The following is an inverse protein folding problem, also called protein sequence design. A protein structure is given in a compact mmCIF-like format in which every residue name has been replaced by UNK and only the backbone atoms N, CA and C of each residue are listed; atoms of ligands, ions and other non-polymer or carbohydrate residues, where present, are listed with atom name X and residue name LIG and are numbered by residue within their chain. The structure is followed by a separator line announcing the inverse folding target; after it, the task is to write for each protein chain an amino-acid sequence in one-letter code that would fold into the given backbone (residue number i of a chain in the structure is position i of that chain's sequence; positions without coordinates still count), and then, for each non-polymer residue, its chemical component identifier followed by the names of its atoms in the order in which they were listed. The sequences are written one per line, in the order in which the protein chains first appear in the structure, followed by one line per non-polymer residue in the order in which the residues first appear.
data_IF_321045483715
#
_entry.id   IF_321045483715
#
_cell.length_a   1.000
_cell.length_b   1.000
_cell.length_c   1.000
_cell.angle_alpha   90.00
_cell.angle_beta   90.00
_cell.angle_gamma   90.00
#
_symmetry.space_group_name_H-M   'P 1'
#
loop_
_entity.id
_entity.type
_entity.pdbx_description
1 polymer ?
#
# COMPACT_ATOMS: atom_id res chain seq x y z
N UNK A 1 -13.96 11.23 -16.57
CA UNK A 1 -14.66 11.09 -15.88
C UNK A 1 -14.61 10.57 -14.18
N UNK A 2 -14.89 11.14 -13.06
CA UNK A 2 -14.51 10.67 -11.77
C UNK A 2 -14.74 9.26 -11.84
N UNK A 3 -13.36 9.09 -11.10
CA UNK A 3 -12.98 6.91 -10.84
C UNK A 3 -13.38 7.38 -9.07
N UNK A 4 -12.96 5.81 -8.67
CA UNK A 4 -12.94 5.56 -7.18
C UNK A 4 -11.47 6.48 -6.34
N UNK A 5 -10.77 7.32 -6.96
CA UNK A 5 -9.94 8.33 -6.74
C UNK A 5 -10.01 9.74 -6.91
N UNK A 6 -11.39 10.13 -7.66
CA UNK A 6 -11.56 10.93 -8.07
C UNK A 6 -11.47 11.40 -9.98
N UNK A 7 -10.18 12.59 -9.88
CA UNK A 7 -9.81 12.91 -10.99
C UNK A 7 -8.37 12.30 -11.13
N UNK A 8 -8.21 11.41 -12.08
CA UNK A 8 -6.64 10.83 -12.10
C UNK A 8 -6.17 11.30 -13.10
N UNK A 9 -4.56 12.17 -12.86
CA UNK A 9 -4.33 13.04 -14.00
C UNK A 9 -3.15 12.08 -14.47
N UNK A 10 -2.61 11.31 -13.92
CA UNK A 10 -1.22 10.25 -14.13
C UNK A 10 -1.42 8.92 -13.14
N UNK A 11 -0.97 7.73 -13.76
CA UNK A 11 -0.79 6.42 -12.85
C UNK A 11 0.27 5.74 -13.19
N UNK A 12 1.22 5.58 -12.56
CA UNK A 12 2.38 4.26 -13.05
C UNK A 12 2.03 2.68 -12.18
N UNK A 13 1.96 2.02 -12.85
CA UNK A 13 1.33 0.72 -12.09
C UNK A 13 2.79 -0.35 -12.75
N UNK A 14 3.07 -1.21 -11.35
CA UNK A 14 3.51 -2.79 -11.38
C UNK A 14 3.08 -3.74 -11.34
N UNK A 15 2.74 -4.98 -12.22
CA UNK A 15 2.07 -6.14 -11.75
C UNK A 15 3.70 -7.01 -11.91
N UNK A 16 3.83 -7.82 -10.62
CA UNK A 16 5.21 -8.99 -9.95
C UNK A 16 4.42 -10.23 -9.41
N UNK A 17 5.01 -10.86 -9.96
CA UNK A 17 5.13 -12.13 -8.75
C UNK A 17 5.66 -12.38 -7.85
N UNK A 18 4.87 -12.59 -6.65
CA UNK A 18 5.28 -12.88 -5.31
C UNK A 18 5.90 -13.89 -4.96
N UNK A 19 6.85 -14.11 -3.87
CA UNK A 19 7.20 -15.84 -3.81
C UNK A 19 6.02 -16.72 -4.08
N UNK A 20 4.80 -16.58 -3.43
CA UNK A 20 3.99 -17.05 -3.80
C UNK A 20 3.23 -17.71 -5.11
N UNK A 21 3.80 -16.73 -6.04
CA UNK A 21 3.39 -17.22 -7.60
C UNK A 21 2.09 -17.12 -8.01
N UNK A 22 1.72 -15.86 -7.31
CA UNK A 22 0.76 -14.99 -7.69
C UNK A 22 0.93 -13.58 -7.96
N UNK A 23 -0.29 -12.91 -8.79
CA UNK A 23 0.44 -11.72 -9.40
C UNK A 23 -0.34 -10.64 -7.64
N UNK A 24 1.12 -9.81 -7.88
CA UNK A 24 0.87 -8.76 -6.73
C UNK A 24 0.81 -7.21 -7.63
N UNK A 25 0.14 -6.16 -7.31
CA UNK A 25 0.43 -4.99 -7.64
C UNK A 25 1.01 -3.86 -6.64
N UNK A 26 1.84 -2.86 -7.68
CA UNK A 26 2.47 -1.96 -6.86
C UNK A 26 1.97 -0.47 -7.79
N UNK A 27 1.26 0.39 -7.40
CA UNK A 27 0.64 1.62 -8.19
C UNK A 27 0.86 3.00 -7.00
N UNK A 28 1.56 3.90 -7.78
CA UNK A 28 1.23 5.60 -7.89
C UNK A 28 0.29 6.21 -8.94
N UNK A 29 -0.79 6.24 -7.96
CA UNK A 29 -2.24 7.04 -8.81
C UNK A 29 -1.76 9.11 -8.11
N UNK A 30 -1.73 9.39 -9.26
CA UNK A 30 -1.60 10.81 -8.81
C UNK A 30 -3.25 11.29 -9.64
N UNK A 31 -3.86 12.31 -8.52
CA UNK A 31 -4.90 13.13 -9.20
C UNK A 31 -5.60 13.34 -7.77
N UNK A 32 -6.88 14.30 -8.19
CA UNK A 32 -7.77 14.88 -7.28
C UNK A 32 -7.36 16.02 -6.37
N UNK A 33 -6.41 15.80 -5.20
CA UNK A 33 -6.26 17.02 -4.21
C UNK A 33 -4.58 16.23 -4.64
N UNK A 34 -3.65 17.55 -4.63
CA UNK A 34 -2.02 17.09 -4.64
C UNK A 34 -1.42 17.25 -2.93
N UNK A 35 -0.53 16.57 -2.55
CA UNK A 35 0.40 16.34 -1.13
C UNK A 35 0.42 17.86 -1.21
N UNK A 36 1.04 18.74 -2.01
CA UNK A 36 1.86 19.81 -1.42
C UNK A 36 0.20 20.74 -1.01
N UNK A 37 -0.33 20.63 -1.21
CA UNK A 37 -2.07 21.67 -1.71
C UNK A 37 -2.74 20.95 -0.17
N UNK A 38 -2.45 20.07 0.03
CA UNK A 38 -3.21 19.52 1.38
C UNK A 38 -2.32 19.78 2.40
N UNK A 39 -0.73 19.53 2.54
CA UNK A 39 0.23 20.63 3.45
C UNK A 39 -0.29 22.41 3.65
N UNK A 40 -0.16 23.11 2.38
CA UNK A 40 -0.47 24.22 2.62
C UNK A 40 -1.48 24.98 3.07
N UNK A 41 -3.07 24.12 3.11
CA UNK A 41 -4.33 24.19 3.74
C UNK A 41 -3.87 23.71 5.42
N UNK A 42 -3.32 22.67 5.84
CA UNK A 42 -3.63 22.28 7.20
C UNK A 42 -3.43 22.95 8.50
N UNK A 43 -3.04 23.90 8.16
CA UNK A 43 -3.31 24.96 9.74
C UNK A 43 -5.11 25.69 9.37
N UNK A 44 -6.14 25.61 8.21
CA UNK A 44 -6.72 26.30 7.79
C UNK A 44 -8.14 25.46 7.76
N UNK A 45 -8.26 25.24 9.15
CA UNK A 45 -9.60 24.06 9.49
C UNK A 45 -10.93 24.08 8.58
N UNK A 46 -11.29 25.28 8.30
CA UNK A 46 -12.25 25.12 7.45
C UNK A 46 -12.36 24.59 6.27
N UNK A 47 -11.24 24.92 5.53
CA UNK A 47 -10.93 23.86 4.50
C UNK A 47 -10.34 22.56 4.64
N UNK A 48 -9.90 22.39 5.91
CA UNK A 48 -9.47 21.25 6.33
C UNK A 48 -10.17 20.58 5.89
N UNK A 49 -11.48 20.39 7.16
CA UNK A 49 -12.92 19.85 6.95
C UNK A 49 -13.70 19.63 6.01
N UNK A 50 -13.84 20.62 4.27
CA UNK A 50 -14.30 20.03 3.52
C UNK A 50 -13.54 19.12 2.76
N UNK A 51 -12.30 19.22 2.87
CA UNK A 51 -11.35 18.26 2.06
C UNK A 51 -11.16 16.79 2.34
N UNK A 52 -11.31 17.32 4.34
CA UNK A 52 -11.82 15.52 4.70
C UNK A 52 -12.59 15.15 4.61
N UNK A 53 -13.87 15.65 4.33
CA UNK A 53 -15.28 15.01 3.83
C UNK A 53 -15.21 14.17 2.40
N UNK A 54 -14.20 15.01 1.52
CA UNK A 54 -13.71 14.27 0.30
C UNK A 54 -13.01 13.02 0.17
N UNK A 55 -12.08 13.58 0.96
CA UNK A 55 -10.98 11.82 1.44
C UNK A 55 -11.02 10.90 2.00
N UNK A 56 -12.60 11.20 3.00
CA UNK A 56 -13.27 10.09 3.47
C UNK A 56 -14.71 9.52 2.69
N UNK A 57 -14.41 10.06 1.16
CA UNK A 57 -15.39 9.74 0.15
C UNK A 57 -14.48 8.42 -0.84
N UNK A 58 -13.20 8.53 -0.59
CA UNK A 58 -11.83 7.88 -1.15
C UNK A 58 -11.83 6.98 -0.77
N UNK A 59 -11.28 6.59 1.08
CA UNK A 59 -11.00 6.10 1.83
C UNK A 59 -11.62 6.10 3.24
N UNK A 60 -10.91 4.49 3.60
CA UNK A 60 -11.89 4.51 4.83
C UNK A 60 -10.56 3.55 5.58
N UNK A 61 -10.85 3.81 6.91
CA UNK A 61 -9.70 3.18 7.86
C UNK A 61 -10.05 2.36 9.26
N UNK A 62 -11.94 2.20 8.88
CA UNK A 62 -12.47 1.98 9.72
C UNK A 62 -13.42 0.64 9.25
N UNK A 63 -13.89 0.06 10.57
CA UNK A 63 -15.27 -1.00 9.83
C UNK A 63 -16.32 -0.83 10.77
N UNK A 64 -17.72 -1.31 10.69
CA UNK A 64 -18.87 -1.28 11.88
C UNK A 64 -18.23 -2.37 12.94
N UNK A 65 -18.45 -1.63 14.22
CA UNK A 65 -18.15 -2.11 15.35
C UNK A 65 -18.92 -3.88 15.23
N UNK A 66 -19.70 -3.80 15.17
CA UNK A 66 -20.29 -5.55 15.06
C UNK A 66 -19.71 -6.64 14.23
N UNK A 67 -19.10 -5.97 12.92
CA UNK A 67 -17.89 -6.83 12.03
C UNK A 67 -16.84 -6.93 12.71
N UNK A 68 -16.10 -5.89 13.86
CA UNK A 68 -15.26 -6.42 14.74
C UNK A 68 -15.17 -7.28 15.43
N UNK A 69 -16.70 -7.08 15.96
CA UNK A 69 -17.24 -7.84 17.10
C UNK A 69 -16.79 -9.42 16.69
N UNK A 70 -17.50 -9.73 15.41
CA UNK A 70 -17.63 -11.41 15.11
C UNK A 70 -16.43 -11.50 14.34
N UNK A 71 -15.39 -10.74 13.88
CA UNK A 71 -14.09 -10.97 13.41
C UNK A 71 -13.03 -11.58 14.73
N UNK A 72 -13.16 -11.09 16.24
CA UNK A 72 -13.06 -11.41 17.14
C UNK A 72 -13.28 -12.41 18.17
N UNK A 73 -14.70 -13.19 17.96
CA UNK A 73 -15.16 -13.83 18.25
C UNK A 73 -14.70 -15.14 17.12
N UNK A 74 -14.57 -14.89 15.70
CA UNK A 74 -14.50 -16.26 15.08
C UNK A 74 -12.74 -16.56 15.19
N UNK A 75 -12.32 -15.30 15.65
CA UNK A 75 -10.27 -15.44 16.44
C UNK A 75 -10.34 -16.45 17.55
N UNK A 76 -11.44 -16.24 18.42
CA UNK A 76 -10.85 -16.87 20.10
C UNK A 76 -11.80 -18.45 19.42
N UNK A 77 -12.69 -18.58 18.83
CA UNK A 77 -13.56 -19.59 18.47
C UNK A 77 -12.52 -20.60 17.38
N UNK A 78 -11.43 -19.40 16.84
CA UNK A 78 -10.76 -20.45 16.00
C UNK A 78 -11.75 -20.47 14.35
N UNK A 79 -12.46 -20.25 14.35
CA UNK A 79 -13.09 -20.20 13.05
C UNK A 79 -12.54 -19.26 11.99
N UNK A 80 -12.15 -20.17 11.02
CA UNK A 80 -11.61 -19.20 9.75
C UNK A 80 -12.15 -18.54 9.01
N UNK A 81 -12.85 -17.27 8.84
CA UNK A 81 -13.54 -16.44 7.86
C UNK A 81 -13.05 -17.00 6.65
N UNK A 82 -14.37 -15.89 5.66
CA UNK A 82 -14.36 -16.12 4.27
C UNK A 82 -12.89 -16.07 3.52
N UNK A 83 -12.69 -15.93 2.61
CA UNK A 83 -10.86 -15.64 1.87
C UNK A 83 -11.99 -14.81 1.04
N UNK A 84 -11.22 -13.51 1.41
CA UNK A 84 -11.84 -12.58 0.51
C UNK A 84 -11.67 -12.39 -1.16
N UNK A 85 -10.86 -13.35 -1.43
CA UNK A 85 -10.82 -13.65 -3.67
C UNK A 85 -11.59 -14.79 -3.55
N UNK A 86 -12.04 -14.91 -2.86
CA UNK A 86 -13.29 -16.32 -3.47
C UNK A 86 -15.13 -15.87 -2.77
N UNK A 87 -14.94 -14.53 -2.80
CA UNK A 87 -16.47 -13.95 -2.70
C UNK A 87 -16.57 -13.31 -4.08
N UNK A 88 -18.06 -13.13 -4.49
CA UNK A 88 -18.17 -12.87 -5.66
C UNK A 88 -18.56 -11.15 -5.55
N UNK A 89 -17.77 -10.63 -6.45
CA UNK A 89 -17.42 -8.82 -6.48
C UNK A 89 -19.14 -8.68 -6.35
N UNK A 90 -19.23 -7.48 -6.07
CA UNK A 90 -21.05 -7.01 -5.88
C UNK A 90 -20.42 -5.53 -6.54
N UNK A 91 -21.70 -4.99 -6.77
CA UNK A 91 -21.29 -3.27 -7.17
C UNK A 91 -23.15 -2.12 -6.31
N UNK A 92 -23.16 -1.69 -6.30
CA UNK A 92 -23.83 -0.75 -5.58
C UNK A 92 -25.03 -0.73 -6.13
N UNK A 93 -24.88 -1.06 -7.78
CA UNK A 93 -26.39 -0.97 -8.20
C UNK A 93 -26.99 -2.18 -8.93
N UNK A 94 -26.10 -3.30 -8.41
CA UNK A 94 -26.92 -4.85 -7.74
C UNK A 94 -27.64 -5.13 -6.78
N UNK A 95 -27.18 -4.72 -5.72
CA UNK A 95 -27.35 -4.95 -4.30
C UNK A 95 -28.13 -4.11 -3.56
N UNK A 96 -27.66 -2.24 -3.40
CA UNK A 96 -28.26 -1.23 -3.24
C UNK A 96 -26.42 -0.84 -2.39
N UNK A 97 -26.43 0.45 -2.04
CA UNK A 97 -25.20 1.20 -1.23
C UNK A 97 -24.97 0.07 0.28
N UNK A 98 -26.13 0.25 0.62
CA UNK A 98 -25.78 -0.13 2.33
C UNK A 98 -25.25 -1.55 2.08
N UNK A 99 -26.01 -2.72 1.44
CA UNK A 99 -25.46 -4.25 1.36
C UNK A 99 -24.62 -4.29 0.66
N UNK A 100 -23.65 -3.24 -0.32
CA UNK A 100 -22.45 -3.09 -1.02
C UNK A 100 -21.50 -2.91 0.17
N UNK A 101 -21.19 -1.69 0.66
CA UNK A 101 -20.81 -1.83 2.09
C UNK A 101 -20.38 -2.74 3.20
N UNK A 102 -21.58 -3.60 3.75
CA UNK A 102 -21.88 -4.78 4.33
C UNK A 102 -20.90 -5.73 3.84
N UNK A 103 -21.32 -6.29 2.19
CA UNK A 103 -20.40 -7.38 1.63
C UNK A 103 -18.97 -6.85 1.41
N UNK A 104 -18.50 -5.63 1.41
CA UNK A 104 -17.29 -4.87 1.24
C UNK A 104 -16.44 -5.37 3.00
N UNK A 105 -17.07 -4.76 4.07
CA UNK A 105 -16.97 -4.99 5.62
C UNK A 105 -16.50 -6.76 5.49
N UNK A 106 -17.34 -7.46 5.52
CA UNK A 106 -17.09 -8.65 5.39
C UNK A 106 -15.71 -9.13 4.54
N UNK A 107 -15.51 -8.58 3.41
CA UNK A 107 -14.04 -8.95 2.59
C UNK A 107 -13.07 -8.15 3.47
N UNK A 108 -13.07 -7.12 4.22
CA UNK A 108 -12.54 -6.30 4.84
C UNK A 108 -11.51 -7.40 6.11
N UNK A 109 -12.34 -7.99 6.70
CA UNK A 109 -12.27 -8.71 8.12
C UNK A 109 -11.95 -10.49 7.48
N UNK A 110 -12.15 -10.38 6.69
CA UNK A 110 -11.74 -11.73 5.67
C UNK A 110 -10.38 -12.34 5.73
N UNK A 111 -10.05 -13.53 5.36
CA UNK A 111 -8.75 -13.93 4.92
C UNK A 111 -8.02 -13.21 3.52
N UNK A 112 -7.29 -12.60 4.03
CA UNK A 112 -6.69 -12.14 2.82
C UNK A 112 -6.91 -10.76 2.79
N UNK A 113 -8.14 -9.90 3.25
CA UNK A 113 -8.68 -8.79 3.54
C UNK A 113 -8.01 -7.34 3.54
N UNK A 114 -8.13 -6.50 4.29
CA UNK A 114 -7.28 -5.04 5.05
C UNK A 114 -7.14 -5.56 6.42
N UNK A 115 -7.42 -6.80 7.27
CA UNK A 115 -7.63 -6.35 8.66
C UNK A 115 -5.84 -6.94 8.83
N UNK A 116 -4.66 -6.35 9.75
CA UNK A 116 -3.74 -6.27 9.78
C UNK A 116 -3.23 -7.54 10.64
N UNK A 117 -2.44 -8.18 10.13
CA UNK A 117 -2.15 -9.75 11.12
C UNK A 117 -0.39 -9.75 11.01
N UNK A 118 -0.02 -9.79 12.40
CA UNK A 118 1.52 -9.62 12.45
C UNK A 118 1.47 -10.99 11.64
N UNK A 119 2.77 -11.15 10.93
CA UNK A 119 3.23 -11.86 10.09
C UNK A 119 4.79 -11.66 10.42
N UNK A 120 5.36 -12.73 10.29
CA UNK A 120 7.07 -12.21 10.01
C UNK A 120 7.69 -11.43 9.18
N UNK A 121 6.88 -10.67 8.26
CA UNK A 121 7.62 -9.43 7.49
C UNK A 121 7.36 -8.28 8.76
N UNK A 122 6.67 -8.44 9.96
CA UNK A 122 6.51 -7.42 10.66
C UNK A 122 7.52 -7.42 11.60
N UNK A 123 8.24 -8.54 11.94
CA UNK A 123 9.31 -8.53 12.09
C UNK A 123 10.78 -8.72 11.83
N UNK A 124 10.62 -8.02 10.62
CA UNK A 124 12.05 -7.57 9.97
C UNK A 124 12.53 -6.01 9.98
N UNK A 125 13.74 -6.43 10.38
CA UNK A 125 14.59 -5.07 10.00
C UNK A 125 14.85 -4.77 11.57
N UNK A 126 15.60 -3.49 11.36
CA UNK A 126 15.96 -2.74 13.31
C UNK A 126 14.21 -2.51 13.80
N UNK A 127 13.46 -1.66 13.42
CA UNK A 127 12.00 -1.62 13.81
C UNK A 127 11.39 -3.33 14.38
N UNK A 128 11.17 -4.12 13.63
CA UNK A 128 10.34 -5.24 13.65
C UNK A 128 10.77 -6.09 14.46
N UNK A 129 12.11 -5.77 15.27
CA UNK A 129 12.61 -6.73 16.59
C UNK A 129 11.69 -5.77 17.97
N UNK A 130 11.78 -4.15 17.82
CA UNK A 130 11.20 -3.87 18.81
C UNK A 130 8.81 -3.38 18.51
N UNK A 131 8.71 -2.89 17.55
CA UNK A 131 7.70 -3.23 17.27
C UNK A 131 7.36 -3.81 15.60
N UNK A 132 5.82 -3.40 15.48
CA UNK A 132 5.48 -3.79 13.73
C UNK A 132 6.25 -3.10 13.22
N UNK A 133 7.21 -3.94 11.97
CA UNK A 133 7.37 -3.15 11.05
C UNK A 133 6.65 -2.38 10.32
N UNK A 134 5.96 -2.85 9.81
CA UNK A 134 4.45 -1.53 9.33
C UNK A 134 3.25 -0.85 10.23
N UNK A 135 4.20 -0.90 11.45
CA UNK A 135 3.47 0.23 12.49
C UNK A 135 2.48 0.28 12.95
N UNK A 136 1.55 -1.15 13.40
CA UNK A 136 0.60 -1.69 13.78
C UNK A 136 0.39 -1.93 15.39
N UNK A 137 -0.60 -1.56 16.00
CA UNK A 137 -1.81 -0.87 15.42
C UNK A 137 -1.72 0.63 14.84
N UNK A 138 -1.94 1.45 14.34
CA UNK A 138 -1.99 2.64 13.68
C UNK A 138 -2.94 3.33 14.59
N UNK A 139 -2.13 4.59 15.01
CA UNK A 139 -2.90 5.67 15.81
C UNK A 139 -4.15 5.95 15.51
N UNK A 140 -4.91 6.16 16.94
CA UNK A 140 -6.93 6.55 16.46
C UNK A 140 -6.86 7.99 16.58
N UNK A 141 -7.98 8.12 14.77
CA UNK A 141 -7.97 9.89 14.74
C UNK A 141 -9.34 9.43 14.63
N UNK A 142 -10.35 10.62 15.35
CA UNK A 142 -11.38 11.01 15.57
C UNK A 142 -11.90 11.54 14.08
N UNK A 143 -11.18 11.91 13.23
CA UNK A 143 -11.58 12.56 12.26
C UNK A 143 -10.45 12.34 10.81
N UNK A 144 -10.69 12.65 9.36
CA UNK A 144 -9.66 12.65 8.71
C UNK A 144 -8.85 14.19 8.66
N UNK A 145 -7.84 14.33 8.76
CA UNK A 145 -7.13 15.72 8.65
C UNK A 145 -5.84 15.39 8.80
N UNK A 146 -4.65 16.81 9.02
CA UNK A 146 -3.86 16.76 9.09
C UNK A 146 -2.96 16.54 11.00
N UNK A 147 -1.60 16.20 11.01
CA UNK A 147 -0.97 15.90 11.84
C UNK A 147 0.16 16.47 11.94
N UNK A 148 0.40 17.21 13.29
CA UNK A 148 2.64 17.52 12.41
C UNK A 148 3.34 17.27 13.73
N UNK A 149 4.45 16.91 12.96
CA UNK A 149 4.81 15.86 14.28
C UNK A 149 6.26 16.86 13.91
N UNK A 150 6.68 17.09 15.70
CA UNK A 150 7.71 17.76 15.95
C UNK A 150 8.81 16.92 16.07
N UNK A 151 10.32 16.68 15.40
CA UNK A 151 11.15 16.34 15.58
C UNK A 151 12.04 16.67 16.64
N UNK A 152 12.88 16.10 17.65
CA UNK A 152 14.20 16.83 18.50
C UNK A 152 15.11 16.02 18.52
N UNK A 153 15.90 16.67 17.69
CA UNK A 153 17.51 16.18 17.75
C UNK A 153 18.42 15.80 18.90
N UNK A 154 18.46 14.48 19.37
CA UNK A 154 19.15 14.15 20.34
C UNK A 154 20.90 14.95 20.28
N UNK A 155 21.59 15.52 20.60
CA UNK A 155 23.09 16.20 20.65
C UNK A 155 23.69 14.81 21.30
N UNK A 156 25.03 15.03 20.35
CA UNK A 156 25.93 14.26 20.48
C UNK A 156 26.06 12.80 19.81
N UNK A 157 25.21 11.71 19.35
CA UNK A 157 24.96 10.62 18.84
C UNK A 157 24.74 10.98 17.29
N UNK A 158 25.16 10.67 16.44
CA UNK A 158 24.89 10.10 15.01
C UNK A 158 24.08 8.94 14.71
N UNK A 159 23.85 8.35 16.22
CA UNK A 159 23.03 6.70 15.79
C UNK A 159 21.81 6.72 16.99
N UNK A 160 21.46 7.87 17.60
CA UNK A 160 20.34 7.88 18.59
C UNK A 160 19.18 9.01 18.06
N UNK A 161 18.09 7.91 17.85
CA UNK A 161 17.15 7.81 17.62
C UNK A 161 16.60 8.99 17.84
N UNK A 162 16.17 9.77 16.97
CA UNK A 162 15.54 11.43 17.43
C UNK A 162 14.26 11.02 18.14
N UNK A 163 13.85 11.46 18.84
CA UNK A 163 12.66 11.63 19.26
C UNK A 163 11.86 12.81 18.65
N UNK A 164 10.56 12.14 18.79
CA UNK A 164 9.49 12.95 17.81
C UNK A 164 8.22 12.94 18.79
N UNK A 165 7.46 13.57 18.50
CA UNK A 165 6.37 14.40 19.43
C UNK A 165 5.03 14.45 18.54
N UNK A 166 4.00 14.79 18.63
CA UNK A 166 2.72 14.85 17.75
C UNK A 166 2.15 16.40 18.32
N UNK A 167 2.32 17.28 17.65
CA UNK A 167 1.95 18.62 18.08
C UNK A 167 0.03 18.72 18.32
N UNK A 168 -0.66 19.20 19.38
CA UNK A 168 -2.34 19.33 19.54
C UNK A 168 -2.48 20.52 18.51
N UNK A 169 -1.77 20.92 17.62
CA UNK A 169 -2.43 21.89 16.71
C UNK A 169 -1.31 21.95 15.85
N UNK A 170 -2.26 22.31 14.26
CA UNK A 170 -1.08 22.76 13.46
C UNK A 170 -0.37 24.26 12.96
N UNK A 171 1.05 24.34 13.15
CA UNK A 171 1.77 25.17 12.71
C UNK A 171 1.61 26.28 11.57
N UNK A 172 0.58 27.57 11.47
CA UNK A 172 0.59 28.40 10.34
C UNK A 172 1.70 28.11 9.38
N UNK A 173 0.97 28.01 8.14
CA UNK A 173 2.81 28.33 7.16
C UNK A 173 3.10 29.32 7.21
N UNK A 174 4.58 29.06 7.03
CA UNK A 174 5.21 30.86 6.93
C UNK A 174 5.09 31.40 5.69
N UNK A 175 4.59 32.60 5.91
CA UNK A 175 4.18 33.82 4.98
C UNK A 175 4.85 33.93 4.02
N UNK A 176 6.50 33.77 4.23
CA UNK A 176 7.46 34.41 3.10
C UNK A 176 7.61 33.12 2.23
N UNK A 177 6.76 31.50 1.99
CA UNK A 177 6.67 30.95 1.42
C UNK A 177 5.78 31.56 0.14
N UNK A 178 4.91 32.27 0.23
CA UNK A 178 3.50 32.67 -0.12
C UNK A 178 4.34 33.34 -1.08
N UNK A 179 5.19 34.20 -0.76
CA UNK A 179 6.20 35.66 -1.70
C UNK A 179 6.28 35.02 -3.33
N UNK A 180 6.00 36.81 -4.20
CA UNK A 180 6.82 36.08 -4.90
C UNK A 180 8.49 36.55 -4.80
N UNK A 181 9.46 35.15 -5.54
CA UNK A 181 10.70 35.20 -5.15
C UNK A 181 11.37 35.71 -6.81
N UNK A 182 12.22 36.39 -6.43
CA UNK A 182 13.21 36.67 -7.29
C UNK A 182 14.06 35.64 -8.06
N UNK A 183 13.59 34.97 -9.67
CA UNK A 183 13.95 33.67 -10.01
C UNK A 183 15.16 33.70 -10.29
N UNK A 184 15.42 34.73 -10.69
CA UNK A 184 17.65 34.85 -10.94
C UNK A 184 18.27 34.56 -9.65
N UNK A 185 17.83 35.30 -8.90
CA UNK A 185 18.82 34.99 -7.42
C UNK A 185 17.99 33.61 -6.57
N UNK A 186 16.81 33.22 -6.99
CA UNK A 186 16.42 32.41 -5.78
C UNK A 186 15.16 31.79 -7.21
N UNK A 187 16.05 30.47 -8.17
CA UNK A 187 15.21 29.65 -8.99
C UNK A 187 14.27 28.94 -8.59
N UNK A 188 14.83 28.21 -7.27
CA UNK A 188 13.68 27.40 -6.36
C UNK A 188 13.02 27.96 -5.16
N UNK A 189 11.88 27.66 -5.33
CA UNK A 189 10.82 28.06 -3.82
C UNK A 189 11.82 26.79 -2.65
N UNK A 190 11.67 28.26 -1.57
CA UNK A 190 12.00 27.54 -0.60
C UNK A 190 10.58 26.31 -0.09
N UNK A 191 11.17 25.15 0.86
CA UNK A 191 10.09 24.00 1.25
C UNK A 191 9.81 24.21 2.78
N UNK A 192 7.96 24.10 2.35
CA UNK A 192 7.64 23.93 3.61
C UNK A 192 8.20 23.16 4.81
N UNK A 193 8.64 23.50 5.86
CA UNK A 193 9.85 22.72 6.58
C UNK A 193 8.84 21.87 7.60
N UNK A 194 7.43 22.15 7.83
CA UNK A 194 7.10 21.09 8.68
C UNK A 194 6.35 20.07 8.54
N UNK A 195 6.81 19.36 9.35
CA UNK A 195 6.66 17.78 8.94
C UNK A 195 5.07 17.34 9.31
N UNK A 196 4.45 17.21 8.75
CA UNK A 196 2.94 17.08 8.20
C UNK A 196 2.21 15.37 8.01
N UNK A 197 1.75 14.79 8.24
CA UNK A 197 0.95 13.91 7.70
C UNK A 197 -0.32 14.20 8.12
N UNK A 198 -1.06 12.76 6.96
CA UNK A 198 -2.28 13.48 6.96
C UNK A 198 -3.19 11.67 7.37
N UNK A 199 -3.84 11.90 8.28
CA UNK A 199 -3.89 10.32 8.93
C UNK A 199 -5.97 10.26 8.53
N UNK A 200 -6.16 9.07 7.80
CA UNK A 200 -7.44 8.74 8.00
C UNK A 200 -8.30 9.10 9.26
N UNK A 201 -9.53 9.29 9.12
CA UNK A 201 -10.44 8.29 10.15
C UNK A 201 -10.71 7.04 10.83
N UNK A 202 -10.46 7.00 12.02
CA UNK A 202 -9.96 5.91 12.55
C UNK A 202 -10.25 6.16 14.20
N UNK A 203 -11.88 6.08 14.52
CA UNK A 203 -12.12 6.60 15.66
C UNK A 203 -12.39 5.40 16.62
N UNK A 204 -11.76 5.24 17.85
CA UNK A 204 -11.95 4.45 19.26
C UNK A 204 -13.25 4.01 19.25
N UNK A 205 -13.36 2.72 19.45
CA UNK A 205 -14.86 2.09 19.53
C UNK A 205 -15.02 2.38 20.88
N UNK A 206 -16.41 3.23 21.45
CA UNK A 206 -17.34 2.90 22.16
C UNK A 206 -17.80 1.50 22.74
N UNK A 207 -16.80 0.60 23.20
CA UNK A 207 -17.54 -0.70 23.67
C UNK A 207 -18.18 -0.72 24.21
N UNK A 208 -18.78 -0.03 25.44
CA UNK A 208 -20.42 -0.47 26.25
C UNK A 208 -21.25 -0.21 25.36
N UNK A 209 -21.27 1.19 24.65
CA UNK A 209 -22.00 1.44 23.81
C UNK A 209 -22.52 0.30 22.42
N UNK A 210 -21.56 -0.31 22.17
CA UNK A 210 -21.73 -1.39 20.85
C UNK A 210 -22.00 -2.34 21.67
N UNK A 211 -21.44 -3.22 22.56
CA UNK A 211 -22.17 -4.53 23.45
C UNK A 211 -23.43 -4.27 23.72
N UNK A 212 -24.05 -2.87 24.17
CA UNK A 212 -25.41 -2.68 24.46
C UNK A 212 -26.51 -3.43 22.89
N UNK A 213 -26.05 -2.68 21.96
CA UNK A 213 -26.25 -2.44 20.57
C UNK A 213 -26.43 -3.89 20.21
N UNK A 214 -26.00 -4.50 20.84
CA UNK A 214 -25.29 -6.41 19.49
C UNK A 214 -26.83 -6.74 20.06
N UNK A 215 -27.33 -7.95 18.62
CA UNK A 215 -27.91 -8.76 18.87
C UNK A 215 -27.91 -10.11 20.06
N UNK A 216 -29.21 -9.94 20.73
CA UNK A 216 -29.19 -11.04 21.63
C UNK A 216 -28.04 -12.00 21.68
N UNK A 217 -28.28 -13.02 20.43
CA UNK A 217 -27.32 -14.25 20.54
C UNK A 217 -26.18 -13.26 19.99
N UNK A 218 -25.29 -12.78 19.82
CA UNK A 218 -24.05 -12.19 19.70
C UNK A 218 -23.66 -12.11 21.71
N UNK A 219 -24.80 -11.54 22.25
CA UNK A 219 -24.00 -10.99 23.56
C UNK A 219 -24.44 -12.82 24.08
N UNK A 220 -24.80 -13.88 24.28
CA UNK A 220 -25.03 -14.67 24.91
C UNK A 220 -23.84 -15.27 24.64
N UNK A 221 -22.96 -15.24 23.23
CA UNK A 221 -22.18 -16.05 22.53
C UNK A 221 -20.86 -15.38 23.30
N UNK A 222 -20.73 -13.87 23.72
CA UNK A 222 -19.67 -13.05 24.61
C UNK A 222 -19.45 -13.26 26.00
N UNK A 223 -21.09 -13.29 26.77
CA UNK A 223 -21.17 -13.96 28.50
C UNK A 223 -20.96 -15.86 28.83
N UNK A 224 -20.93 -16.25 27.78
CA UNK A 224 -20.49 -17.41 27.51
C UNK A 224 -18.83 -17.28 27.31
N UNK A 225 -18.57 -16.73 26.75
CA UNK A 225 -16.59 -16.42 27.15
C UNK A 225 -16.13 -16.98 28.23
N UNK A 226 -15.08 -17.01 28.53
CA UNK A 226 -14.15 -17.32 29.86
C UNK A 226 -14.09 -15.60 30.10
N UNK A 227 -13.44 -15.63 31.28
CA UNK A 227 -13.49 -13.41 32.03
C UNK A 227 -12.23 -13.05 31.23
N UNK A 228 -10.70 -14.22 30.84
CA UNK A 228 -9.88 -13.48 30.42
C UNK A 228 -10.13 -13.18 28.88
N UNK A 229 -11.08 -14.21 28.13
CA UNK A 229 -11.64 -13.83 26.83
C UNK A 229 -12.54 -12.73 26.76
N UNK A 230 -13.11 -12.48 27.87
CA UNK A 230 -13.93 -11.14 27.84
C UNK A 230 -13.25 -9.98 27.68
N UNK A 231 -12.54 -9.81 28.92
CA UNK A 231 -11.36 -8.93 28.93
C UNK A 231 -10.45 -8.24 27.30
N UNK A 232 -10.04 -10.04 27.06
CA UNK A 232 -9.14 -9.41 26.06
C UNK A 232 -10.34 -9.10 24.50
N UNK A 233 -11.40 -9.68 24.74
CA UNK A 233 -12.17 -8.77 23.44
C UNK A 233 -12.50 -7.20 23.67
N UNK A 234 -12.98 -7.26 24.85
CA UNK A 234 -13.19 -5.29 25.37
C UNK A 234 -12.23 -4.63 24.93
N UNK A 235 -11.00 -4.91 25.69
CA UNK A 235 -9.36 -4.24 25.40
C UNK A 235 -9.32 -4.30 23.70
N UNK A 236 -9.26 -5.45 22.83
CA UNK A 236 -9.02 -5.38 21.51
C UNK A 236 -10.15 -4.64 20.77
N UNK A 237 -11.14 -4.72 21.16
CA UNK A 237 -12.34 -3.98 20.29
C UNK A 237 -11.94 -2.64 20.73
N UNK A 238 -11.96 -1.95 21.56
CA UNK A 238 -11.89 -0.54 21.76
C UNK A 238 -10.49 0.50 20.49
N UNK A 239 -9.62 -0.74 20.28
CA UNK A 239 -8.40 0.03 19.30
C UNK A 239 -8.35 -0.61 18.29
N UNK A 240 -9.37 -1.69 17.73
CA UNK A 240 -9.60 -2.54 16.68
C UNK A 240 -9.85 -2.33 15.21
N UNK A 241 -10.00 -0.48 15.36
CA UNK A 241 -9.76 0.26 13.72
C UNK A 241 -8.63 0.74 13.75
N UNK A 242 -7.51 0.73 14.53
CA UNK A 242 -6.06 0.56 14.65
C UNK A 242 -5.40 -0.28 13.81
N UNK A 243 -5.85 -1.55 13.34
CA UNK A 243 -5.56 -2.39 12.80
C UNK A 243 -6.39 -2.63 11.44
N UNK A 244 -7.13 -2.13 10.94
CA UNK A 244 -7.61 -1.68 9.50
C UNK A 244 -6.32 -0.67 8.85
N UNK A 245 -6.33 -1.52 7.55
CA UNK A 245 -5.11 -1.25 6.77
C UNK A 245 -6.45 -0.22 5.92
N UNK A 246 -6.09 0.97 5.92
CA UNK A 246 -6.39 1.57 4.48
C UNK A 246 -6.75 1.53 3.37
N UNK A 247 -8.14 1.35 3.09
CA UNK A 247 -8.82 1.23 1.65
C UNK A 247 -9.70 1.61 1.21
N UNK A 248 -10.15 1.32 -0.40
CA UNK A 248 -11.58 1.76 -0.80
C UNK A 248 -12.30 0.40 -1.29
N UNK A 249 -13.62 1.48 -1.06
CA UNK A 249 -14.65 0.16 -0.77
C UNK A 249 -14.52 -0.65 -2.31
N UNK A 250 -15.21 -0.03 -2.79
CA UNK A 250 -14.75 -0.24 -4.81
C UNK A 250 -13.85 -0.85 -4.94
N UNK A 251 -12.68 -0.93 -4.69
CA UNK A 251 -11.27 -1.58 -4.93
C UNK A 251 -11.03 -2.77 -4.44
N UNK A 252 -12.08 -2.74 -2.98
CA UNK A 252 -11.52 -3.99 -2.03
C UNK A 252 -12.58 -4.36 -2.70
N UNK A 253 -14.11 -4.39 -3.28
CA UNK A 253 -15.08 -5.36 -3.66
C UNK A 253 -14.72 -6.07 -4.98
N UNK A 254 -13.70 -5.08 -5.60
CA UNK A 254 -13.41 -5.66 -6.94
C UNK A 254 -12.59 -6.49 -7.28
N UNK A 255 -11.37 -6.34 -5.99
CA UNK A 255 -10.48 -7.41 -6.01
C UNK A 255 -10.03 -8.24 -5.44
N UNK A 256 -10.70 -8.26 -3.97
CA UNK A 256 -11.38 -9.50 -3.09
C UNK A 256 -9.66 -9.36 -2.74
N UNK A 257 -8.37 -8.59 -2.22
CA UNK A 257 -7.53 -9.03 -1.76
C UNK A 257 -6.96 -7.75 -0.73
N UNK A 258 -5.97 -8.03 -0.35
CA UNK A 258 -5.52 -7.00 0.28
C UNK A 258 -4.80 -5.87 -0.98
N UNK A 259 -5.26 -4.46 -0.89
CA UNK A 259 -5.07 -3.10 -1.38
C UNK A 259 -4.05 -2.54 -0.89
N UNK A 260 -4.18 -2.33 0.47
CA UNK A 260 -3.77 -1.01 1.11
C UNK A 260 -3.81 0.61 0.58
N UNK A 261 -4.59 0.98 0.32
CA UNK A 261 -4.92 1.99 -0.28
C UNK A 261 -4.15 2.76 0.25
N UNK A 262 -2.79 4.03 0.34
CA UNK A 262 -3.10 4.66 1.34
C UNK A 262 -3.01 6.00 0.73
N UNK A 263 -3.09 7.52 1.97
CA UNK A 263 -3.69 8.29 1.41
C UNK A 263 -2.32 8.95 1.25
N UNK A 264 -1.55 9.91 0.30
CA UNK A 264 -0.03 10.79 0.71
C UNK A 264 -0.35 11.35 0.82
N UNK A 265 -1.40 12.49 1.72
CA UNK A 265 -1.20 13.65 2.15
C UNK A 265 -0.40 14.84 2.04
N UNK A 266 0.83 14.70 2.19
CA UNK A 266 2.03 15.42 2.17
C UNK A 266 2.94 15.35 1.75
N UNK A 267 4.04 16.20 1.16
CA UNK A 267 5.08 16.07 0.51
C UNK A 267 6.43 14.76 1.13
N UNK A 268 6.40 15.01 2.35
CA UNK A 268 6.91 13.85 3.09
C UNK A 268 6.09 12.36 3.16
N UNK A 269 5.40 12.26 3.40
CA UNK A 269 4.52 10.78 2.97
C UNK A 269 4.60 10.39 1.67
N UNK A 270 4.35 10.95 0.40
CA UNK A 270 4.52 11.07 -0.97
C UNK A 270 5.78 10.44 -1.20
N UNK A 271 6.89 11.28 -1.12
CA UNK A 271 8.62 11.04 -1.22
C UNK A 271 8.96 9.75 -0.57
N UNK A 272 8.43 9.51 1.07
CA UNK A 272 8.51 8.45 1.55
C UNK A 272 8.17 6.82 0.70
N UNK A 273 6.62 7.63 0.13
CA UNK A 273 6.27 6.08 -0.85
C UNK A 273 6.72 6.22 -1.68
N UNK A 274 7.19 7.14 -2.79
CA UNK A 274 7.87 6.70 -3.72
C UNK A 274 8.98 6.39 -3.78
N UNK A 275 9.95 6.48 -2.47
CA UNK A 275 11.18 6.03 -2.77
C UNK A 275 10.95 4.47 -2.23
N UNK A 276 9.90 4.40 -1.71
CA UNK A 276 9.68 2.56 -1.52
C UNK A 276 9.15 1.99 -2.71
N UNK A 277 8.15 2.66 -3.86
CA UNK A 277 7.74 2.16 -5.09
C UNK A 277 8.52 2.20 -6.62
N UNK A 278 9.78 3.50 -6.33
CA UNK A 278 10.67 3.42 -6.92
C UNK A 278 11.93 1.84 -7.03
N UNK A 279 11.81 1.05 -6.06
CA UNK A 279 12.44 -0.57 -5.90
C UNK A 279 11.60 -1.19 -6.88
N UNK A 280 10.68 -1.09 -7.05
CA UNK A 280 9.64 -1.76 -8.16
C UNK A 280 9.12 -0.97 -9.30
N UNK A 281 9.73 -0.07 -9.61
CA UNK A 281 9.55 0.87 -11.17
C UNK A 281 10.65 0.49 -11.58
N UNK A 282 12.05 0.10 -11.03
CA UNK A 282 12.90 0.37 -11.60
C UNK A 282 13.87 -1.06 -11.32
N UNK A 283 12.79 -2.40 -11.24
CA UNK A 283 13.65 -3.44 -10.68
C UNK A 283 13.91 -3.93 -12.03
N UNK A 284 15.47 -3.87 -11.76
CA UNK A 284 15.81 -4.69 -13.14
C UNK A 284 15.65 -6.53 -12.70
N UNK A 285 14.90 -6.78 -13.83
CA UNK A 285 14.57 -8.62 -14.02
C UNK A 285 15.92 -9.22 -14.18
N UNK A 286 17.33 -9.16 -14.05
CA UNK A 286 18.16 -9.85 -14.07
C UNK A 286 19.44 -8.77 -13.96
N UNK A 287 20.18 -8.87 -12.09
CA UNK A 287 20.98 -7.97 -11.61
C UNK A 287 22.28 -8.72 -12.70
N UNK A 288 23.24 -7.67 -13.06
CA UNK A 288 24.13 -8.04 -13.79
C UNK A 288 25.35 -8.69 -13.31
N UNK A 289 25.42 -9.03 -12.17
CA UNK A 289 25.81 -10.20 -11.44
C UNK A 289 25.89 -12.06 -11.85
N UNK A 290 24.24 -11.93 -12.57
CA UNK A 290 23.69 -13.32 -13.22
C UNK A 290 24.19 -13.16 -14.47
N UNK A 291 24.65 -12.10 -15.38
CA UNK A 291 24.41 -12.22 -16.54
C UNK A 291 25.93 -12.66 -16.84
N UNK A 292 27.25 -12.13 -16.48
CA UNK A 292 28.48 -12.80 -16.79
C UNK A 292 28.26 -14.56 -16.70
N UNK A 293 27.96 -15.59 -15.94
CA UNK A 293 27.99 -16.58 -15.83
C UNK A 293 27.43 -17.24 -17.42
N UNK A 294 26.14 -16.31 -17.98
CA UNK A 294 25.05 -16.65 -18.55
C UNK A 294 26.53 -16.22 -20.09
N UNK A 295 26.82 -15.21 -20.20
CA UNK A 295 27.86 -14.54 -21.22
C UNK A 295 28.68 -15.58 -21.65
N UNK A 296 29.70 -15.71 -20.62
CA UNK A 296 30.65 -16.88 -20.64
C UNK A 296 30.32 -18.26 -20.65
N UNK A 297 29.24 -18.66 -20.69
CA UNK A 297 29.03 -20.10 -20.95
C UNK A 297 28.57 -20.44 -22.39
N UNK A 298 27.93 -19.00 -23.02
CA UNK A 298 27.53 -18.92 -24.14
C UNK A 298 28.38 -18.49 -24.90
N UNK A 299 29.52 -17.56 -24.80
CA UNK A 299 30.81 -17.90 -25.70
C UNK A 299 31.21 -19.06 -25.50
N UNK A 300 31.59 -20.10 -24.52
CA UNK A 300 32.20 -21.20 -24.55
C UNK A 300 31.88 -22.38 -25.69
N UNK A 301 30.50 -22.10 -25.36
CA UNK A 301 29.52 -23.10 -26.33
C UNK A 301 29.84 -22.65 -28.01
N UNK A 302 29.40 -21.41 -28.33
CA UNK A 302 29.62 -20.97 -29.61
C UNK A 302 31.53 -20.95 -30.03
N UNK A 303 32.53 -21.02 -29.03
CA UNK A 303 33.55 -21.30 -29.64
C UNK A 303 34.08 -23.23 -29.32
N UNK A 304 33.18 -23.88 -29.15
CA UNK A 304 33.37 -25.19 -29.09
C UNK A 304 32.43 -26.02 -29.78
N UNK A 305 31.59 -25.34 -30.58
CA UNK A 305 30.34 -25.85 -31.44
C UNK A 305 30.18 -24.76 -32.61
N UNK A 306 29.81 -25.23 -33.95
CA UNK A 306 29.57 -24.35 -35.05
C UNK A 306 27.83 -24.57 -34.98
N UNK A 307 27.19 -23.61 -35.50
CA UNK A 307 26.07 -23.44 -36.14
C UNK A 307 25.83 -24.27 -37.09
N UNK A 308 24.61 -24.83 -36.70
CA UNK A 308 24.00 -25.97 -37.82
C UNK A 308 23.05 -25.13 -39.42
N UNK A 309 22.64 -23.91 -39.05
CA UNK A 309 22.27 -23.07 -40.13
C UNK A 309 22.51 -23.32 -41.21
N UNK A 310 22.45 -22.94 -42.12
CA UNK A 310 22.49 -22.89 -43.92
C UNK A 310 23.56 -21.87 -43.79
N UNK A 311 23.70 -20.44 -43.41
CA UNK A 311 24.93 -19.50 -43.50
C UNK A 311 25.46 -19.50 -42.27
N UNK A 312 26.12 -20.55 -41.78
CA UNK A 312 27.19 -21.03 -41.00
C UNK A 312 28.40 -20.19 -41.15
N UNK A 313 29.48 -20.28 -40.38
CA UNK A 313 30.79 -19.64 -40.66
C UNK A 313 31.09 -17.84 -41.40
N UNK A 314 29.37 -17.52 -40.74
CA UNK A 314 29.84 -15.78 -41.30
C UNK A 314 29.43 -15.26 -39.65
N UNK A 315 30.32 -14.27 -39.84
CA UNK A 315 30.28 -13.11 -38.63
C UNK A 315 29.17 -13.04 -38.59
N UNK A 316 27.78 -12.68 -39.19
CA UNK A 316 26.62 -12.49 -38.87
C UNK A 316 25.68 -13.93 -38.07
N UNK A 317 26.11 -14.77 -38.94
CA UNK A 317 25.44 -16.05 -37.99
C UNK A 317 26.36 -16.12 -36.79
N UNK A 318 27.58 -16.25 -36.41
CA UNK A 318 28.45 -16.51 -35.27
C UNK A 318 27.26 -15.51 -34.47
N UNK A 319 27.57 -14.38 -34.46
CA UNK A 319 26.72 -12.99 -33.65
C UNK A 319 25.18 -13.49 -33.35
N UNK A 320 24.16 -13.60 -34.25
CA UNK A 320 23.02 -14.21 -34.05
C UNK A 320 22.74 -15.39 -33.26
N UNK A 321 24.27 -16.63 -33.34
CA UNK A 321 24.14 -17.73 -32.75
C UNK A 321 24.39 -17.39 -30.92
N UNK A 322 25.71 -17.09 -31.04
CA UNK A 322 25.90 -16.24 -29.70
C UNK A 322 24.65 -15.85 -28.89
N UNK A 323 24.19 -14.13 -29.48
CA UNK A 323 23.03 -13.37 -28.79
C UNK A 323 21.88 -14.77 -28.55
N UNK A 324 21.34 -15.42 -29.23
CA UNK A 324 20.55 -16.70 -29.19
C UNK A 324 20.76 -17.30 -27.70
N UNK A 325 21.84 -18.12 -27.62
CA UNK A 325 22.44 -18.61 -26.50
C UNK A 325 22.12 -18.00 -25.45
N UNK A 326 22.76 -16.05 -25.06
CA UNK A 326 22.47 -15.52 -24.64
C UNK A 326 21.09 -15.46 -24.03
N UNK A 327 20.71 -15.27 -24.53
CA UNK A 327 18.66 -14.56 -24.95
C UNK A 327 18.12 -16.14 -24.02
N UNK A 328 18.26 -17.46 -24.32
CA UNK A 328 17.91 -18.75 -24.11
C UNK A 328 18.22 -18.91 -22.77
N UNK A 329 19.54 -18.17 -22.25
CA UNK A 329 20.32 -18.79 -20.92
C UNK A 329 19.43 -17.81 -19.79
N UNK A 330 19.23 -16.31 -20.59
CA UNK A 330 18.24 -15.38 -19.51
C UNK A 330 17.09 -15.95 -19.27
N UNK A 331 16.56 -16.70 -20.52
CA UNK A 331 15.06 -17.03 -20.39
C UNK A 331 14.66 -18.64 -19.54
N UNK A 332 15.95 -18.88 -19.39
CA UNK A 332 16.04 -20.24 -18.66
C UNK A 332 16.22 -20.15 -17.30
N UNK A 333 17.09 -18.78 -16.95
CA UNK A 333 17.23 -18.29 -15.52
C UNK A 333 15.59 -17.42 -15.06
N UNK A 334 14.85 -17.43 -16.27
CA UNK A 334 13.26 -16.59 -15.63
C UNK A 334 12.71 -17.81 -14.98
N UNK A 335 11.99 -17.65 -13.73
CA UNK A 335 11.23 -18.42 -13.54
C UNK A 335 9.65 -17.44 -13.70
N UNK A 336 8.97 -18.04 -14.25
CA UNK A 336 7.25 -17.31 -14.86
C UNK A 336 6.48 -18.29 -13.62
N UNK A 337 5.72 -17.70 -13.58
CA UNK A 337 4.49 -18.40 -12.69
C UNK A 337 3.39 -18.53 -13.87
N UNK A 338 2.94 -19.64 -13.62
CA UNK A 338 1.27 -19.54 -14.57
C UNK A 338 0.61 -18.97 -14.16
N UNK A 339 0.15 -17.97 -13.36
CA UNK A 339 -0.41 -16.33 -12.94
C UNK A 339 0.38 -15.40 -14.13
N UNK A 340 1.35 -14.91 -13.73
CA UNK A 340 1.99 -14.56 -14.91
C UNK A 340 2.52 -14.79 -16.14
N UNK A 341 1.88 -15.88 -16.83
CA UNK A 341 2.49 -16.59 -17.96
C UNK A 341 0.54 -16.37 -18.63
N UNK A 342 -0.34 -16.57 -17.74
CA UNK A 342 -1.77 -16.35 -18.00
C UNK A 342 -2.26 -14.93 -18.14
N UNK A 343 -2.08 -14.21 -17.06
CA UNK A 343 -1.70 -12.64 -17.20
C UNK A 343 -1.55 -12.33 -18.67
N UNK A 344 -0.13 -12.66 -19.20
CA UNK A 344 0.36 -12.56 -20.49
C UNK A 344 -0.41 -12.69 -21.26
N UNK A 345 -0.60 -14.03 -21.68
CA UNK A 345 -2.03 -14.35 -22.19
C UNK A 345 -2.97 -13.59 -22.50
N UNK A 346 -3.54 -13.10 -21.36
CA UNK A 346 -4.76 -11.98 -21.65
C UNK A 346 -4.48 -10.87 -21.83
N UNK A 347 -3.41 -10.92 -22.58
CA UNK A 347 -2.96 -9.28 -22.85
C UNK A 347 -2.57 -8.31 -21.75
N UNK A 348 -2.84 -8.54 -20.52
CA UNK A 348 -2.34 -7.74 -19.39
C UNK A 348 -1.12 -7.25 -19.16
N UNK A 349 -0.42 -6.41 -19.29
CA UNK A 349 0.73 -5.36 -18.81
C UNK A 349 1.40 -5.79 -18.11
N UNK A 350 2.51 -6.02 -17.80
CA UNK A 350 2.97 -6.06 -16.52
C UNK A 350 3.48 -4.38 -16.04
N UNK A 351 3.22 -3.83 -16.92
CA UNK A 351 3.35 -2.49 -16.46
C UNK A 351 2.28 -1.53 -17.01
N UNK A 352 1.86 -0.33 -16.58
CA UNK A 352 0.77 0.18 -16.84
C UNK A 352 1.39 1.71 -16.28
N UNK A 353 1.44 2.61 -17.40
CA UNK A 353 1.91 4.30 -17.14
C UNK A 353 1.25 5.20 -18.15
N UNK A 354 0.82 6.16 -17.80
CA UNK A 354 0.27 7.35 -18.65
C UNK A 354 1.34 8.36 -19.10
N UNK A 355 2.87 8.36 -18.48
CA UNK A 355 3.87 8.81 -19.31
C UNK A 355 4.52 7.58 -20.06
N UNK A 356 5.10 8.09 -20.81
CA UNK A 356 6.42 7.39 -21.94
C UNK A 356 7.78 7.80 -21.29
N UNK A 357 8.42 6.87 -19.89
CA UNK A 357 8.92 7.21 -19.81
C UNK A 357 10.11 6.51 -20.44
N UNK A 358 11.01 7.68 -21.07
CA UNK A 358 12.71 7.02 -21.43
C UNK A 358 13.54 7.22 -19.94
N UNK A 359 14.01 5.99 -19.38
CA UNK A 359 15.00 6.28 -18.90
C UNK A 359 16.51 5.98 -19.62
N UNK A 360 17.02 7.49 -20.22
CA UNK A 360 17.99 7.16 -21.02
C UNK A 360 19.37 6.30 -19.97
#
# INVERSE_FOLDING_TARGET
PKGIFGTTTAVFAVVETQARKTLHGHAAIWGSIPPKFLQSIASNEAIVQKVSSVLDSFYTARLPPDIHVQGLLNKIHKVQPPRASRMKPVTPSAIGFDAFMASCSVKVDGIGGQMHKHTFTCRKGKNGRLSCRLARPSGLNPRTGPKQIEFTACEGDTDALSTWKVLDSIVPEDQTLRQLRNRSTHPLPESDARCIVWEMKREEIDVDTVIEGLEPRVKEEIDALSDRNKELLMKTLAVRNGAVVEFNPALTECLGCNTAAYLLGSEEQARAALFYLVKYMTKDSVALGNSLPVIRQAMKHVNAYESNAADAGSDSRTSKFFMQRIVNGFTGLAEISDTQCAASLLGMRSMVSTDTHWFA
#
